data_IF_138162624871
#
_entry.id   IF_138162624871
#
_cell.length_a   1.000
_cell.length_b   1.000
_cell.length_c   1.000
_cell.angle_alpha   90.00
_cell.angle_beta   90.00
_cell.angle_gamma   90.00
#
_symmetry.space_group_name_H-M   'P 1'
#
loop_
_entity.id
_entity.type
_entity.pdbx_description
1 polymer ?
#
# COMPACT_ATOMS: atom_id res chain seq x y z
N UNK A 1 -14.15 -73.41 -16.14
CA UNK A 1 -13.12 -72.83 -15.36
C UNK A 1 -13.95 -71.53 -14.51
N UNK A 2 -14.45 -71.87 -13.16
CA UNK A 2 -15.06 -70.59 -12.42
C UNK A 2 -14.08 -69.64 -11.84
N UNK A 3 -13.95 -68.78 -11.93
CA UNK A 3 -13.36 -67.48 -11.72
C UNK A 3 -14.10 -67.52 -9.85
N UNK A 4 -12.70 -67.52 -9.30
CA UNK A 4 -13.07 -67.61 -7.20
C UNK A 4 -13.97 -66.45 -7.07
N UNK A 5 -14.92 -66.70 -5.77
CA UNK A 5 -15.48 -65.63 -5.56
C UNK A 5 -14.57 -64.53 -5.22
N UNK A 6 -13.09 -64.64 -4.81
CA UNK A 6 -12.93 -63.54 -3.96
C UNK A 6 -12.01 -62.45 -5.24
N UNK A 7 -12.27 -62.81 -6.46
CA UNK A 7 -11.98 -62.24 -8.00
C UNK A 7 -12.41 -61.31 -7.98
N UNK A 8 -14.19 -61.87 -7.92
CA UNK A 8 -15.29 -60.66 -8.38
C UNK A 8 -15.27 -59.83 -7.15
N UNK A 9 -15.39 -60.04 -5.83
CA UNK A 9 -15.32 -58.84 -4.80
C UNK A 9 -14.27 -57.64 -5.12
N UNK A 10 -12.55 -58.38 -5.53
CA UNK A 10 -12.37 -57.49 -6.09
C UNK A 10 -12.32 -56.23 -6.62
N UNK A 11 -13.01 -57.11 -7.79
CA UNK A 11 -13.09 -56.12 -8.84
C UNK A 11 -14.64 -54.95 -8.39
N UNK A 12 -15.17 -55.54 -7.46
CA UNK A 12 -16.49 -54.58 -7.25
C UNK A 12 -16.06 -53.38 -6.78
N UNK A 13 -14.65 -53.61 -5.55
CA UNK A 13 -14.30 -52.56 -4.66
C UNK A 13 -13.25 -51.54 -5.90
N UNK A 14 -12.99 -52.19 -6.68
CA UNK A 14 -12.06 -51.33 -7.52
C UNK A 14 -12.62 -50.19 -8.36
N UNK A 15 -14.18 -50.77 -9.09
CA UNK A 15 -15.34 -50.35 -9.68
C UNK A 15 -15.74 -48.93 -8.47
N UNK A 16 -15.79 -49.27 -7.31
CA UNK A 16 -16.56 -48.43 -6.25
C UNK A 16 -15.39 -47.49 -6.10
N UNK A 17 -14.46 -47.71 -5.74
CA UNK A 17 -13.18 -46.49 -6.05
C UNK A 17 -13.27 -45.45 -7.17
N UNK A 18 -13.12 -46.30 -8.18
CA UNK A 18 -13.48 -45.11 -9.20
C UNK A 18 -14.33 -44.38 -9.64
N UNK A 19 -15.77 -45.00 -9.18
CA UNK A 19 -16.62 -44.23 -9.46
C UNK A 19 -17.31 -43.14 -8.13
N UNK A 20 -16.25 -42.88 -7.41
CA UNK A 20 -16.08 -42.04 -6.69
C UNK A 20 -15.31 -40.70 -6.85
N UNK A 21 -14.73 -41.02 -8.24
CA UNK A 21 -13.33 -40.42 -8.59
C UNK A 21 -12.27 -39.76 -7.57
N UNK A 22 -12.40 -40.43 -6.21
CA UNK A 22 -11.70 -39.98 -5.07
C UNK A 22 -10.20 -40.29 -5.05
N UNK A 23 -9.61 -41.38 -5.83
CA UNK A 23 -8.22 -41.18 -5.35
C UNK A 23 -7.23 -40.70 -6.57
N UNK A 24 -7.95 -40.80 -8.17
CA UNK A 24 -7.41 -39.65 -9.00
C UNK A 24 -7.15 -38.11 -8.82
N UNK A 25 -8.19 -37.86 -7.86
CA UNK A 25 -7.75 -36.12 -7.78
C UNK A 25 -7.71 -35.54 -6.42
N UNK A 26 -7.16 -36.99 -5.36
CA UNK A 26 -6.50 -36.14 -4.25
C UNK A 26 -5.25 -35.79 -4.39
N UNK A 27 -4.45 -36.00 -4.97
CA UNK A 27 -3.03 -35.80 -5.37
C UNK A 27 -3.20 -34.65 -6.31
N UNK A 28 -3.70 -34.04 -6.75
CA UNK A 28 -3.96 -33.05 -8.06
C UNK A 28 -4.78 -32.15 -7.09
N UNK A 29 -5.69 -32.08 -5.91
CA UNK A 29 -6.34 -31.60 -4.66
C UNK A 29 -5.25 -30.73 -4.18
N UNK A 30 -4.43 -31.80 -3.46
CA UNK A 30 -3.05 -31.50 -2.34
C UNK A 30 -1.98 -30.73 -3.32
N UNK A 31 -1.74 -31.16 -4.35
CA UNK A 31 -0.63 -30.41 -5.16
C UNK A 31 -1.18 -28.72 -5.48
N UNK A 32 -2.22 -28.77 -6.01
CA UNK A 32 -2.69 -27.29 -6.03
C UNK A 32 -3.20 -26.33 -5.09
N UNK A 33 -3.30 -26.66 -3.48
CA UNK A 33 -3.30 -26.56 -2.58
C UNK A 33 -2.24 -26.01 -1.96
N UNK A 34 -1.49 -26.83 -2.23
CA UNK A 34 0.04 -26.87 -1.33
C UNK A 34 1.04 -25.22 -2.48
N UNK A 35 0.41 -25.90 -3.69
CA UNK A 35 1.27 -24.33 -4.73
C UNK A 35 0.52 -23.26 -4.55
N UNK A 36 -1.19 -23.22 -3.93
CA UNK A 36 -1.44 -21.75 -3.79
C UNK A 36 -1.27 -21.18 -2.39
N UNK A 37 -0.70 -22.60 -1.60
CA UNK A 37 -0.30 -21.58 0.12
C UNK A 37 2.02 -21.17 -0.42
N UNK A 38 2.22 -22.23 -1.04
CA UNK A 38 3.49 -22.05 -1.28
C UNK A 38 3.45 -20.65 -1.64
N UNK A 39 3.14 -19.79 -2.99
CA UNK A 39 2.89 -18.69 -3.33
C UNK A 39 2.39 -17.90 -2.51
N UNK A 40 0.97 -17.98 -1.76
CA UNK A 40 0.86 -16.58 -0.62
C UNK A 40 1.48 -16.66 0.32
N UNK A 41 2.33 -17.52 0.70
CA UNK A 41 3.44 -17.89 1.33
C UNK A 41 4.82 -16.56 1.13
N UNK A 42 5.22 -16.85 -0.33
CA UNK A 42 5.99 -16.29 -0.80
C UNK A 42 6.00 -14.95 -0.97
N UNK A 43 4.73 -14.62 -1.41
CA UNK A 43 3.90 -13.01 -1.18
C UNK A 43 4.09 -12.43 0.03
N UNK A 44 3.59 -12.78 0.76
CA UNK A 44 4.16 -12.71 2.51
C UNK A 44 5.30 -12.29 2.72
N UNK A 45 6.43 -13.15 2.42
CA UNK A 45 8.17 -12.74 2.94
C UNK A 45 7.68 -11.67 1.75
N UNK A 46 8.00 -11.69 0.57
CA UNK A 46 7.63 -10.53 -0.50
C UNK A 46 8.04 -8.95 0.45
N UNK A 47 6.51 -9.57 1.05
CA UNK A 47 5.74 -8.18 1.80
C UNK A 47 6.70 -7.40 2.82
N UNK A 48 7.04 -8.74 3.76
CA UNK A 48 7.62 -8.35 4.64
C UNK A 48 9.34 -7.75 4.82
N UNK A 49 9.65 -7.94 3.52
CA UNK A 49 11.20 -7.77 3.05
C UNK A 49 10.84 -6.24 2.67
N UNK A 50 9.72 -5.89 1.63
CA UNK A 50 9.83 -4.63 1.58
C UNK A 50 9.21 -3.84 2.38
N UNK A 51 8.53 -4.33 3.54
CA UNK A 51 7.97 -3.42 4.42
C UNK A 51 9.55 -2.90 5.50
N UNK A 52 10.65 -3.97 5.35
CA UNK A 52 11.54 -3.33 6.39
C UNK A 52 12.32 -2.55 5.69
N UNK A 53 12.07 -3.04 4.33
CA UNK A 53 13.09 -2.10 3.42
C UNK A 53 12.48 -0.66 3.17
N UNK A 54 11.69 -0.27 3.28
CA UNK A 54 10.78 0.75 3.12
C UNK A 54 10.76 1.58 4.84
N UNK A 55 10.77 1.11 5.61
CA UNK A 55 11.01 1.44 7.04
C UNK A 55 12.41 2.04 7.36
N UNK A 56 13.38 0.87 6.53
CA UNK A 56 14.91 1.75 6.65
C UNK A 56 15.07 2.86 5.57
N UNK A 57 14.53 2.75 4.52
CA UNK A 57 14.70 4.14 3.61
C UNK A 57 13.75 5.37 4.54
N UNK A 58 12.82 5.43 4.73
CA UNK A 58 12.18 6.31 5.78
C UNK A 58 12.79 6.63 7.06
N UNK A 59 13.42 6.09 8.07
CA UNK A 59 14.48 6.78 8.51
C UNK A 59 15.50 6.78 8.20
N UNK A 60 16.00 6.40 7.38
CA UNK A 60 17.52 6.82 6.89
C UNK A 60 17.23 8.37 6.19
N UNK A 61 16.61 8.84 5.44
CA UNK A 61 15.82 10.10 5.09
C UNK A 61 15.88 10.93 5.78
N UNK A 62 14.43 10.68 6.98
CA UNK A 62 14.02 11.43 7.97
C UNK A 62 15.28 11.60 8.61
N UNK A 63 16.19 11.10 9.11
CA UNK A 63 17.69 11.40 9.45
C UNK A 63 18.81 12.66 9.32
N UNK A 64 18.92 12.13 7.53
CA UNK A 64 19.52 13.03 7.18
C UNK A 64 18.79 14.08 6.95
N UNK A 65 18.21 14.26 6.47
CA UNK A 65 16.93 15.76 6.71
C UNK A 65 16.80 16.42 7.85
N UNK A 66 17.16 15.77 9.07
CA UNK A 66 16.65 16.94 10.01
C UNK A 66 15.55 16.72 10.81
N UNK A 67 14.08 15.95 10.63
CA UNK A 67 12.96 15.62 10.72
C UNK A 67 13.21 15.16 11.98
N UNK A 68 12.06 15.31 12.84
CA UNK A 68 11.63 15.32 14.08
C UNK A 68 11.35 13.40 14.01
N UNK A 69 12.02 13.51 14.78
CA UNK A 69 12.06 11.54 14.71
C UNK A 69 10.81 11.34 15.41
N UNK A 70 9.50 11.28 15.51
CA UNK A 70 8.64 11.28 16.46
C UNK A 70 7.75 10.83 14.80
N UNK A 71 7.83 12.06 14.17
CA UNK A 71 7.31 12.39 12.49
C UNK A 71 8.14 11.11 11.58
N UNK A 72 9.33 10.83 11.68
CA UNK A 72 9.74 9.91 10.71
C UNK A 72 9.31 8.69 11.02
N UNK A 73 8.99 8.22 12.60
CA UNK A 73 8.56 7.04 13.42
C UNK A 73 7.06 6.59 13.05
N UNK A 74 6.56 7.92 12.77
CA UNK A 74 5.01 7.60 13.08
C UNK A 74 4.91 7.54 11.30
N UNK A 75 5.40 8.09 10.18
CA UNK A 75 5.42 7.82 8.90
C UNK A 75 5.80 6.12 8.49
N UNK A 76 6.91 5.84 8.99
CA UNK A 76 7.39 4.69 8.95
C UNK A 76 6.46 3.19 9.31
N UNK A 77 5.57 3.69 10.66
CA UNK A 77 4.69 2.88 10.87
C UNK A 77 3.61 2.77 10.15
N UNK A 78 3.19 3.52 9.11
CA UNK A 78 1.45 4.04 8.67
C UNK A 78 2.32 2.95 7.31
N UNK A 79 3.50 3.03 7.01
CA UNK A 79 3.77 2.50 5.60
C UNK A 79 3.81 0.87 5.99
N UNK A 80 4.24 0.93 7.26
CA UNK A 80 4.40 -0.58 7.22
C UNK A 80 3.21 -1.52 7.45
N UNK A 81 2.23 -0.72 8.24
CA UNK A 81 0.94 -1.46 8.13
C UNK A 81 0.22 -1.21 6.66
N UNK A 82 0.27 -0.39 5.94
CA UNK A 82 -0.50 -0.20 4.54
C UNK A 82 0.12 -1.92 3.71
N UNK A 83 1.78 -1.68 4.03
CA UNK A 83 2.31 -2.85 3.43
C UNK A 83 1.89 -4.08 3.51
N UNK A 84 2.03 -4.05 4.75
CA UNK A 84 0.98 -5.59 5.77
C UNK A 84 -0.20 -5.62 5.10
N UNK A 85 -1.31 -4.73 5.18
CA UNK A 85 -2.77 -5.04 4.86
C UNK A 85 -2.55 -5.65 3.58
N UNK A 86 -1.95 -4.65 2.75
CA UNK A 86 -1.82 -4.97 1.02
C UNK A 86 -1.41 -6.45 0.75
N UNK A 87 0.04 -6.73 1.34
CA UNK A 87 0.49 -7.87 1.67
C UNK A 87 -0.56 -9.44 1.92
N UNK A 88 -1.05 -9.33 3.22
CA UNK A 88 -1.98 -9.96 3.71
C UNK A 88 -3.38 -10.42 2.61
N UNK A 89 -4.16 -9.25 2.17
CA UNK A 89 -5.24 -9.26 0.78
C UNK A 89 -4.11 -9.77 -0.63
N UNK A 90 -3.53 -9.66 -0.71
CA UNK A 90 -3.09 -10.10 -2.18
C UNK A 90 -2.67 -12.12 -1.54
N UNK A 91 -2.43 -11.91 -0.70
CA UNK A 91 -2.17 -13.34 -0.31
C UNK A 91 -2.91 -14.54 -0.15
N UNK A 92 -4.30 -13.94 0.82
CA UNK A 92 -5.42 -14.04 0.84
C UNK A 92 -6.00 -14.60 -0.73
N UNK A 93 -6.26 -13.07 -1.18
CA UNK A 93 -6.59 -13.66 -2.73
C UNK A 93 -5.82 -14.94 -3.63
N UNK A 94 -4.47 -14.83 -3.70
CA UNK A 94 -4.08 -15.80 -4.27
C UNK A 94 -4.43 -17.31 -3.79
N UNK A 95 -4.26 -17.45 -2.43
CA UNK A 95 -5.53 -18.98 -2.13
C UNK A 95 -6.76 -19.06 -2.99
N UNK A 96 -7.48 -17.72 -3.10
CA UNK A 96 -8.61 -18.30 -3.74
C UNK A 96 -9.70 -17.89 -2.64
N UNK A 97 -9.50 -16.69 -2.00
CA UNK A 97 -10.72 -16.56 -1.32
C UNK A 97 -11.22 -14.46 -1.67
N UNK A 98 -12.02 -14.81 -1.94
CA UNK A 98 -12.74 -13.74 -2.38
C UNK A 98 -12.54 -12.25 -1.45
N UNK A 99 -11.54 -11.70 -2.42
CA UNK A 99 -10.95 -9.96 -1.38
C UNK A 99 -11.92 -8.99 -1.58
N UNK A 100 -12.39 -9.08 -2.78
CA UNK A 100 -13.85 -8.11 -3.60
C UNK A 100 -14.16 -6.76 -2.75
N UNK A 101 -14.67 -7.67 -1.59
CA UNK A 101 -15.05 -6.06 -0.75
C UNK A 101 -14.56 -5.85 0.32
N UNK A 102 -12.94 -6.68 0.58
CA UNK A 102 -11.86 -6.40 1.30
C UNK A 102 -11.24 -4.70 0.57
N UNK A 103 -11.13 -5.22 -0.42
CA UNK A 103 -10.76 -3.97 -1.38
C UNK A 103 -11.09 -3.22 -1.83
N UNK A 104 -12.80 -2.77 -2.18
CA UNK A 104 -13.63 -2.24 -1.87
C UNK A 104 -13.55 -1.22 -1.19
N UNK A 105 -13.55 -1.76 0.32
CA UNK A 105 -13.50 -1.17 1.70
C UNK A 105 -12.58 0.14 1.64
N UNK A 106 -11.17 -1.25 1.40
CA UNK A 106 -9.76 -0.33 1.34
C UNK A 106 -9.86 0.89 0.43
N UNK A 107 -10.55 0.65 -0.21
CA UNK A 107 -10.41 2.03 -1.89
C UNK A 107 -11.46 3.04 -1.42
N UNK A 108 -12.88 2.92 -0.58
CA UNK A 108 -13.59 3.76 -0.11
C UNK A 108 -12.59 4.85 0.93
N UNK A 109 -12.20 3.63 1.58
CA UNK A 109 -11.62 4.30 2.83
C UNK A 109 -10.29 5.60 2.65
N UNK A 110 -9.47 4.70 1.71
CA UNK A 110 -8.21 5.57 0.75
C UNK A 110 -8.89 6.73 0.13
N UNK A 111 -9.86 6.53 -0.75
CA UNK A 111 -10.72 7.86 -1.34
C UNK A 111 -10.85 8.91 0.33
N UNK A 112 -11.28 8.37 1.24
CA UNK A 112 -11.96 9.26 2.10
C UNK A 112 -10.73 10.30 2.70
N UNK A 113 -9.56 9.62 3.23
CA UNK A 113 -8.48 9.60 3.64
C UNK A 113 -7.96 10.93 2.49
N UNK A 114 -7.71 10.43 1.24
CA UNK A 114 -7.23 11.68 0.18
C UNK A 114 -7.92 12.70 -0.30
N UNK A 115 -9.27 12.46 0.28
CA UNK A 115 -10.56 13.63 0.06
C UNK A 115 -10.01 14.74 1.11
N UNK A 116 -9.71 13.83 2.49
CA UNK A 116 -9.44 14.92 3.77
C UNK A 116 -8.36 15.47 3.71
N UNK A 117 -7.29 15.09 2.60
CA UNK A 117 -5.77 16.06 3.05
C UNK A 117 -5.53 16.46 1.25
N UNK A 118 -6.59 16.76 0.38
CA UNK A 118 -6.54 17.22 -0.61
C UNK A 118 -5.94 18.79 -0.67
N UNK A 119 -6.62 19.72 0.72
CA UNK A 119 -6.04 20.96 0.73
C UNK A 119 -4.47 20.76 1.06
N UNK A 120 -4.54 19.86 1.89
CA UNK A 120 -3.10 19.90 2.58
C UNK A 120 -2.20 19.61 1.00
N UNK A 121 -2.43 18.50 0.04
CA UNK A 121 -1.65 18.26 -0.66
C UNK A 121 -1.55 19.40 -2.11
N UNK A 122 -2.63 19.87 -1.89
CA UNK A 122 -2.75 21.10 -2.96
C UNK A 122 -1.91 22.44 -2.67
N UNK A 123 -1.98 22.82 -1.09
CA UNK A 123 -1.05 23.82 -1.04
C UNK A 123 0.50 23.10 -0.92
N UNK A 124 0.87 21.88 -0.61
CA UNK A 124 2.32 21.72 -0.32
C UNK A 124 2.62 21.76 -2.29
N UNK A 125 1.57 20.97 -3.24
CA UNK A 125 2.11 21.07 -4.42
C UNK A 125 2.11 22.72 -4.86
N UNK A 126 1.42 23.32 -4.68
CA UNK A 126 1.50 24.99 -5.28
C UNK A 126 3.23 25.86 -4.29
N UNK A 127 3.41 25.32 -3.27
CA UNK A 127 4.57 25.53 -2.50
C UNK A 127 5.77 25.31 -3.35
N UNK A 128 5.40 23.67 -3.87
CA UNK A 128 6.90 23.33 -4.55
C UNK A 128 6.97 24.23 -6.37
N UNK A 129 5.71 24.52 -7.07
CA UNK A 129 5.80 25.03 -8.05
C UNK A 129 6.15 26.50 -8.10
N UNK A 130 5.79 27.19 -7.16
CA UNK A 130 6.49 28.66 -6.84
C UNK A 130 8.03 28.38 -6.54
N UNK A 131 8.45 27.60 -5.83
CA UNK A 131 10.09 27.54 -5.65
C UNK A 131 11.29 27.09 -7.01
N UNK A 132 9.95 26.20 -7.81
CA UNK A 132 10.31 26.01 -9.26
C UNK A 132 10.02 27.03 -10.25
N UNK A 133 9.43 28.15 -10.50
CA UNK A 133 8.94 28.36 -11.49
C UNK A 133 9.16 29.88 -11.15
N UNK A 134 9.12 29.85 -9.43
CA UNK A 134 9.75 31.01 -9.76
C UNK A 134 9.41 32.86 -9.78
N UNK A 135 7.62 32.76 -10.11
CA UNK A 135 6.77 33.66 -10.19
C UNK A 135 7.14 35.23 -9.72
N UNK A 136 7.50 34.91 -8.53
CA UNK A 136 8.27 36.10 -7.94
C UNK A 136 9.61 36.26 -6.67
N UNK A 137 10.33 36.46 -6.45
CA UNK A 137 11.47 36.54 -5.80
C UNK A 137 11.55 37.06 -4.58
N UNK A 138 12.38 36.74 -3.38
CA UNK A 138 12.74 37.00 -2.29
C UNK A 138 13.05 38.45 -2.34
N UNK A 139 12.40 39.90 -1.51
CA UNK A 139 12.45 41.58 -1.71
C UNK A 139 11.74 41.76 -3.08
N UNK A 140 10.78 41.39 -3.54
CA UNK A 140 9.69 42.08 -4.56
C UNK A 140 8.26 42.32 -3.75
N UNK A 141 7.94 43.22 -4.16
CA UNK A 141 6.66 43.53 -3.73
C UNK A 141 5.42 42.81 -4.58
N UNK A 142 5.01 42.60 -3.75
CA UNK A 142 3.98 41.53 -4.78
C UNK A 142 2.16 41.96 -3.87
N UNK A 143 1.46 41.73 -4.31
CA UNK A 143 0.13 41.69 -4.02
C UNK A 143 -0.80 40.86 -4.24
N UNK A 144 -1.59 40.30 -2.92
CA UNK A 144 -2.06 39.22 -3.03
C UNK A 144 -3.10 39.22 -1.92
N UNK A 145 -4.69 39.01 -3.26
CA UNK A 145 -5.97 39.03 -2.40
C UNK A 145 -6.05 40.73 -1.37
N UNK A 146 -6.10 40.27 -0.60
CA UNK A 146 -6.33 41.26 0.90
C UNK A 146 -4.63 41.58 1.18
N UNK A 147 -3.64 40.72 0.85
CA UNK A 147 -2.25 41.20 1.74
C UNK A 147 -1.31 41.78 0.32
N UNK A 148 -0.85 42.70 0.86
CA UNK A 148 0.36 43.65 0.21
C UNK A 148 1.67 43.46 0.67
N UNK A 149 2.48 43.48 -0.01
CA UNK A 149 4.21 43.69 1.00
C UNK A 149 5.05 43.19 0.40
N UNK A 150 6.43 43.13 1.08
CA UNK A 150 7.77 42.91 0.19
C UNK A 150 8.16 41.15 0.65
N UNK A 151 8.12 40.35 0.24
CA UNK A 151 8.45 38.91 -0.06
C UNK A 151 9.72 38.58 0.93
N UNK A 152 9.50 38.12 2.21
CA UNK A 152 11.13 38.17 3.33
C UNK A 152 11.27 36.60 2.96
N UNK A 153 10.20 35.80 2.87
CA UNK A 153 10.71 34.50 3.10
C UNK A 153 9.72 33.32 2.03
N UNK A 154 10.13 32.66 1.17
CA UNK A 154 9.63 31.74 0.47
C UNK A 154 9.78 30.24 1.54
N UNK A 155 8.88 29.64 2.13
CA UNK A 155 8.78 28.03 2.23
C UNK A 155 7.96 27.40 1.59
N UNK A 156 8.07 26.21 1.85
CA UNK A 156 7.32 25.36 1.26
C UNK A 156 5.48 25.02 1.34
N UNK A 157 5.21 25.82 2.85
CA UNK A 157 3.93 25.89 3.04
C UNK A 157 3.30 27.49 3.10
N UNK A 158 4.12 28.32 3.27
CA UNK A 158 3.48 29.97 3.34
C UNK A 158 4.61 30.19 2.75
N UNK A 159 4.62 31.89 2.41
CA UNK A 159 5.69 32.82 2.24
C UNK A 159 5.04 34.00 2.95
N UNK A 160 6.13 34.70 3.60
CA UNK A 160 5.97 35.50 4.71
C UNK A 160 6.10 36.76 3.86
N UNK A 161 5.25 37.63 4.11
CA UNK A 161 5.09 38.88 3.73
C UNK A 161 5.12 40.06 4.69
N UNK A 162 6.41 41.15 4.37
CA UNK A 162 6.50 41.92 5.32
C UNK A 162 5.75 43.16 4.79
N UNK A 163 4.69 43.94 5.54
CA UNK A 163 3.72 44.96 5.36
C UNK A 163 4.80 46.42 5.19
N UNK A 164 5.07 46.79 4.32
CA UNK A 164 5.66 48.26 4.53
C UNK A 164 5.15 49.12 4.96
N UNK A 165 5.79 49.60 6.06
CA UNK A 165 5.18 50.35 6.99
C UNK A 165 5.30 51.89 6.17
N UNK A 166 3.96 52.53 6.11
CA UNK A 166 3.60 53.50 5.66
C UNK A 166 4.16 55.24 6.36
N UNK A 167 5.72 55.09 6.53
CA UNK A 167 5.87 56.26 6.90
C UNK A 167 5.10 57.81 6.30
N UNK A 168 4.09 57.95 7.22
CA UNK A 168 3.39 59.29 6.43
C UNK A 168 4.70 60.28 6.92
#
# INVERSE_FOLDING_TARGET
>A
MALSPNFVFAQQETNVLERFGIEANFSGLVMDWAQKFGVSLLILIGFWILAIVVRKVIRKAGNATGIDSSVVNLLARVANVVLWIVGLVTALGTVGINVSAIVASLGLTGFAVGFALKDSISNLLSGVLILIYRPFRVGQWISVKSFEGFVMAIDLRYTSLEKGDEKV
#
